data_IF_981311631866
#
_entry.id   IF_981311631866
#
_cell.length_a   1.000
_cell.length_b   1.000
_cell.length_c   1.000
_cell.angle_alpha   90.00
_cell.angle_beta   90.00
_cell.angle_gamma   90.00
#
_symmetry.space_group_name_H-M   'P 1'
#
loop_
_entity.id
_entity.type
_entity.pdbx_description
1 polymer ?
#
# COMPACT_ATOMS: atom_id res chain seq x y z
N UNK A 1 -16.44 14.92 11.09
CA UNK A 1 -16.23 15.92 9.75
C UNK A 1 -17.94 15.91 9.51
N UNK A 2 -18.19 17.36 8.98
CA UNK A 2 -19.87 17.00 8.90
C UNK A 2 -19.58 16.68 7.05
N UNK A 3 -21.33 16.90 6.36
CA UNK A 3 -21.62 16.87 5.34
C UNK A 3 -21.24 17.59 4.03
N UNK A 4 -20.04 18.27 4.23
CA UNK A 4 -19.85 19.54 3.06
C UNK A 4 -18.07 19.14 2.68
N UNK A 5 -17.83 18.28 3.42
CA UNK A 5 -16.16 18.15 3.23
C UNK A 5 -15.80 17.29 2.06
N UNK A 6 -14.92 17.92 0.90
CA UNK A 6 -14.13 17.00 0.00
C UNK A 6 -13.60 15.38 0.30
N UNK A 7 -14.11 14.44 0.10
CA UNK A 7 -13.17 13.22 0.50
C UNK A 7 -11.81 13.42 0.32
N UNK A 8 -11.17 12.95 1.44
CA UNK A 8 -9.58 12.71 1.38
C UNK A 8 -9.55 11.64 0.70
N UNK A 9 -8.11 11.14 -0.07
CA UNK A 9 -8.05 9.92 -0.99
C UNK A 9 -6.82 9.71 -0.56
N UNK A 10 -6.12 8.74 0.12
CA UNK A 10 -4.62 8.20 0.20
C UNK A 10 -4.03 7.62 -1.66
N UNK A 11 -2.70 8.72 -1.39
CA UNK A 11 -2.26 8.52 -3.34
C UNK A 11 -0.18 8.85 -2.29
N UNK A 12 0.16 7.68 -3.07
CA UNK A 12 1.62 7.98 -2.46
C UNK A 12 2.24 8.45 -3.75
N UNK A 13 2.05 8.53 -5.26
CA UNK A 13 2.87 8.67 -6.59
C UNK A 13 3.97 8.01 -6.28
N UNK A 14 3.70 6.41 -6.27
CA UNK A 14 4.86 6.03 -6.17
C UNK A 14 5.41 5.36 -7.49
N UNK A 15 6.90 5.76 -7.81
CA UNK A 15 7.60 5.71 -8.74
C UNK A 15 9.07 6.60 -9.30
N UNK A 16 8.19 7.69 -7.74
CA UNK A 16 9.20 8.53 -7.71
C UNK A 16 10.17 8.57 -6.85
N UNK A 17 11.06 9.39 -6.63
CA UNK A 17 12.18 9.77 -5.53
C UNK A 17 11.49 9.73 -4.51
N UNK A 18 12.35 8.92 -3.69
CA UNK A 18 11.23 8.97 -2.38
C UNK A 18 10.61 7.95 -2.22
N UNK A 19 9.80 7.30 -3.15
CA UNK A 19 8.23 6.96 -2.97
C UNK A 19 8.98 5.16 -3.44
N UNK A 20 8.53 4.50 -2.25
CA UNK A 20 9.04 2.49 -3.10
C UNK A 20 7.58 2.34 -2.88
N UNK A 21 7.22 0.69 -3.86
CA UNK A 21 5.82 0.55 -4.14
C UNK A 21 5.60 -0.50 -2.54
N UNK A 22 4.04 -0.95 -2.63
CA UNK A 22 3.69 -1.33 -1.15
C UNK A 22 4.42 -0.11 0.31
N UNK A 23 5.05 0.11 0.43
CA UNK A 23 5.92 0.69 1.69
C UNK A 23 5.42 2.01 1.82
N UNK A 24 5.17 2.57 0.63
CA UNK A 24 5.15 3.92 0.78
C UNK A 24 3.65 4.34 1.47
N UNK A 25 2.82 3.39 0.92
CA UNK A 25 1.33 3.81 1.44
C UNK A 25 1.38 3.76 3.17
N UNK A 26 2.01 3.44 4.03
CA UNK A 26 2.07 2.96 5.55
C UNK A 26 2.73 4.64 5.54
N UNK A 27 3.83 4.96 5.00
CA UNK A 27 3.74 6.52 5.28
C UNK A 27 3.31 7.45 4.93
N UNK A 28 2.24 7.30 3.67
CA UNK A 28 1.06 8.26 3.64
C UNK A 28 0.12 8.30 4.53
N UNK A 29 -0.32 7.00 4.98
CA UNK A 29 -1.40 6.97 6.02
C UNK A 29 -0.72 7.22 7.31
N UNK A 30 0.61 7.54 7.95
CA UNK A 30 0.86 8.38 9.08
C UNK A 30 0.76 9.65 8.49
N UNK A 31 1.29 10.30 7.20
CA UNK A 31 1.27 11.48 7.09
C UNK A 31 -0.06 12.27 7.06
N UNK A 32 -1.55 11.40 6.66
CA UNK A 32 -2.97 12.18 6.82
C UNK A 32 -3.23 11.76 7.97
N UNK A 33 -2.72 11.32 9.54
CA UNK A 33 -3.09 10.91 10.41
C UNK A 33 -2.39 12.46 11.24
N UNK A 34 -0.75 12.60 10.63
CA UNK A 34 -0.29 13.98 10.98
C UNK A 34 -1.14 15.04 10.72
N UNK A 35 -1.61 15.30 9.56
CA UNK A 35 -3.04 16.40 9.13
C UNK A 35 -3.60 16.34 9.73
N UNK A 36 -3.87 15.22 10.55
CA UNK A 36 -5.16 15.74 11.54
C UNK A 36 -6.54 14.60 11.31
N UNK A 37 -6.54 13.37 10.41
CA UNK A 37 -7.05 12.44 10.28
C UNK A 37 -7.07 12.13 11.48
N UNK A 38 -8.08 10.94 11.86
CA UNK A 38 -8.07 10.14 12.68
C UNK A 38 -7.54 8.57 12.38
N UNK A 39 -6.49 7.81 12.84
CA UNK A 39 -6.50 6.61 12.17
C UNK A 39 -7.74 5.76 11.27
N UNK A 40 -8.88 6.01 11.97
CA UNK A 40 -9.72 5.24 11.26
C UNK A 40 -10.32 5.96 9.99
N UNK A 41 -10.63 7.43 9.77
CA UNK A 41 -10.75 8.39 8.98
C UNK A 41 -9.59 8.06 7.59
N UNK A 42 -7.91 8.18 7.98
CA UNK A 42 -7.00 7.70 7.56
C UNK A 42 -7.03 5.98 6.61
N UNK A 43 -7.36 5.33 6.87
CA UNK A 43 -8.23 3.64 7.00
C UNK A 43 -8.94 4.24 5.86
N UNK A 44 -10.23 4.52 6.16
CA UNK A 44 -11.29 4.75 5.02
C UNK A 44 -10.35 5.34 4.04
N UNK A 45 -9.97 6.24 3.97
CA UNK A 45 -9.54 7.25 2.95
C UNK A 45 -8.45 6.65 1.53
N UNK A 46 -8.04 5.25 2.41
CA UNK A 46 -6.74 4.22 1.45
C UNK A 46 -8.33 3.35 1.24
N UNK A 47 -9.12 3.01 1.51
CA UNK A 47 -10.14 1.22 1.70
C UNK A 47 -11.76 2.22 0.91
N UNK A 48 -12.55 2.49 1.77
CA UNK A 48 -13.63 2.76 1.06
C UNK A 48 -13.81 3.95 0.40
N UNK A 49 -13.34 5.17 0.57
CA UNK A 49 -13.67 6.54 0.04
C UNK A 49 -12.83 6.39 -1.16
N UNK A 50 -11.64 5.55 -1.46
CA UNK A 50 -10.96 5.44 -2.29
C UNK A 50 -11.89 4.53 -3.45
N UNK A 51 -12.48 3.08 -3.09
CA UNK A 51 -13.26 2.57 -4.03
C UNK A 51 -14.54 3.21 -4.51
N UNK A 52 -15.15 4.63 -3.57
CA UNK A 52 -16.23 4.90 -3.67
C UNK A 52 -15.92 5.97 -5.51
N UNK A 53 -14.48 6.91 -5.23
CA UNK A 53 -14.31 7.80 -5.55
C UNK A 53 -13.81 6.86 -7.44
N UNK A 54 -13.61 5.49 -7.36
CA UNK A 54 -13.18 4.98 -7.95
C UNK A 54 -14.51 3.85 -8.86
N UNK A 55 -15.45 4.40 -8.29
CA UNK A 55 -16.73 3.46 -8.49
C UNK A 55 -16.79 1.84 -8.47
N UNK A 56 -16.00 1.19 -7.23
CA UNK A 56 -15.48 -0.10 -7.14
C UNK A 56 -16.45 -0.57 -6.10
N UNK A 57 -17.66 -1.04 -6.41
CA UNK A 57 -18.69 -1.25 -5.63
C UNK A 57 -18.40 -2.50 -5.05
N UNK A 58 -17.31 -3.79 -5.18
CA UNK A 58 -17.21 -4.91 -5.27
C UNK A 58 -16.28 -5.16 -3.73
N UNK A 59 -15.54 -3.25 -3.55
CA UNK A 59 -14.28 -3.73 -2.52
C UNK A 59 -14.48 -2.48 -1.41
N UNK A 60 -13.53 -2.45 -1.15
CA UNK A 60 -13.07 -1.36 -0.02
C UNK A 60 -13.75 -1.33 1.33
N UNK A 61 -14.42 -2.29 1.65
CA UNK A 61 -15.57 -2.51 2.77
C UNK A 61 -15.45 -4.22 2.98
N UNK A 62 -15.16 -4.59 4.04
CA UNK A 62 -15.36 -5.57 4.63
C UNK A 62 -17.13 -6.01 5.03
N UNK A 63 -17.67 -6.69 3.85
CA UNK A 63 -19.04 -7.04 4.22
C UNK A 63 -19.26 -8.09 3.03
N UNK A 64 -20.73 -8.65 3.35
CA UNK A 64 -20.78 -9.82 2.72
C UNK A 64 -21.45 -9.35 0.88
N UNK A 65 -21.37 -10.07 0.46
CA UNK A 65 -21.29 -10.02 -1.36
C UNK A 65 -19.76 -9.37 -2.02
N UNK A 66 -18.90 -9.06 -0.98
CA UNK A 66 -17.63 -7.88 -1.23
C UNK A 66 -16.73 -8.85 -2.10
N UNK A 67 -16.14 -8.74 -2.18
CA UNK A 67 -14.71 -9.15 -3.07
C UNK A 67 -13.33 -9.77 -1.68
N UNK A 68 -13.27 -10.46 -1.10
CA UNK A 68 -12.43 -10.50 -0.25
C UNK A 68 -10.93 -10.44 -0.24
N UNK A 69 -10.51 -9.01 -0.54
CA UNK A 69 -9.27 -8.42 -0.36
C UNK A 69 -8.96 -7.68 0.94
N UNK A 70 -8.35 -8.90 1.76
CA UNK A 70 -8.33 -8.45 3.13
C UNK A 70 -6.52 -8.45 3.61
N UNK A 71 -6.58 -7.39 4.42
CA UNK A 71 -5.08 -7.39 5.09
C UNK A 71 -5.22 -7.64 6.65
N UNK A 72 -4.32 -8.73 7.05
CA UNK A 72 -4.70 -8.44 8.65
C UNK A 72 -3.46 -8.38 8.87
N UNK A 73 -3.47 -7.40 10.26
CA UNK A 73 -2.30 -7.06 10.77
C UNK A 73 -2.22 -7.17 11.98
N UNK A 74 -1.06 -7.17 12.83
CA UNK A 74 -0.62 -7.77 13.98
C UNK A 74 -0.52 -6.22 15.08
N UNK A 75 -1.22 -5.83 15.74
CA UNK A 75 -1.76 -4.49 17.02
C UNK A 75 -2.99 -4.20 16.11
N UNK A 76 -3.27 -2.77 16.39
CA UNK A 76 -4.55 -2.41 16.36
C UNK A 76 -4.44 -0.71 15.59
N UNK A 77 -4.66 -0.76 13.96
CA UNK A 77 -4.51 0.09 13.62
C UNK A 77 -5.48 1.09 13.65
N UNK A 78 -6.71 1.00 14.30
CA UNK A 78 -7.42 2.29 14.61
C UNK A 78 -7.17 3.40 15.89
N UNK A 79 -6.12 2.26 16.50
CA UNK A 79 -5.50 3.06 17.88
C UNK A 79 -4.15 3.57 17.32
N UNK A 80 -3.35 2.86 16.89
CA UNK A 80 -2.04 3.22 16.10
C UNK A 80 -2.13 2.84 14.95
N UNK A 81 -2.20 3.91 13.98
CA UNK A 81 -2.07 3.31 12.39
C UNK A 81 -0.21 2.61 11.68
N UNK A 82 0.57 2.86 12.49
CA UNK A 82 1.64 2.36 12.35
C UNK A 82 1.30 0.42 12.40
N UNK A 83 0.04 0.28 13.36
CA UNK A 83 0.33 -1.30 13.24
C UNK A 83 -0.03 -1.45 11.28
N UNK A 84 -0.27 -0.65 10.68
CA UNK A 84 -0.84 -1.15 9.11
C UNK A 84 0.47 -1.57 8.39
N UNK A 85 2.20 -1.88 9.47
CA UNK A 85 3.37 -2.36 8.62
C UNK A 85 3.49 -3.39 9.09
N UNK A 86 3.00 -4.07 10.34
CA UNK A 86 2.94 -5.53 10.99
C UNK A 86 1.86 -6.52 10.14
N UNK A 87 1.95 -6.78 8.73
CA UNK A 87 1.30 -7.76 8.22
C UNK A 87 1.37 -8.85 8.53
N UNK A 88 0.36 -9.93 8.84
CA UNK A 88 0.46 -11.40 8.97
C UNK A 88 0.09 -11.72 7.90
N UNK A 89 -0.96 -11.53 7.35
CA UNK A 89 -1.68 -12.47 6.03
C UNK A 89 -2.38 -11.45 5.06
N UNK A 90 -2.61 -12.09 3.90
CA UNK A 90 -2.96 -10.57 2.79
C UNK A 90 -4.11 -11.90 1.88
N UNK A 91 -5.10 -11.60 2.02
CA UNK A 91 -6.39 -12.09 0.74
C UNK A 91 -6.22 -11.20 -0.08
N UNK A 92 -6.62 -11.91 -1.99
CA UNK A 92 -6.73 -11.37 -2.80
C UNK A 92 -7.96 -12.20 -3.29
N UNK A 93 -8.78 -11.58 -3.40
CA UNK A 93 -10.26 -12.21 -4.25
C UNK A 93 -10.58 -13.59 -3.35
N UNK A 94 -10.43 -13.58 -1.93
CA UNK A 94 -10.38 -14.75 -1.33
C UNK A 94 -9.36 -16.20 -1.28
N UNK A 95 -8.10 -15.55 -1.99
CA UNK A 95 -7.12 -16.65 -1.47
C UNK A 95 -5.98 -15.81 -1.09
N UNK A 96 -5.38 -16.42 0.12
CA UNK A 96 -4.20 -15.67 0.83
C UNK A 96 -3.02 -16.49 -0.69
N UNK A 97 -2.51 -14.75 -0.04
CA UNK A 97 -1.23 -14.62 -0.73
C UNK A 97 -0.34 -15.24 0.07
N UNK A 98 0.81 -16.48 -0.51
CA UNK A 98 1.81 -16.78 0.16
C UNK A 98 2.91 -15.79 0.13
N UNK A 99 2.94 -15.40 1.11
CA UNK A 99 3.86 -14.24 1.51
C UNK A 99 5.73 -14.47 1.70
N UNK A 100 5.68 -15.35 1.92
CA UNK A 100 7.00 -16.54 1.74
C UNK A 100 7.79 -17.13 0.40
N UNK A 101 6.96 -17.26 -0.34
CA UNK A 101 7.50 -17.62 -1.59
C UNK A 101 7.09 -15.94 -2.14
N UNK A 102 6.62 -15.31 -1.90
CA UNK A 102 7.01 -13.60 -2.40
C UNK A 102 8.36 -13.17 -2.12
N UNK A 103 8.49 -13.14 -1.17
CA UNK A 103 9.87 -12.71 -0.71
C UNK A 103 11.07 -13.26 -1.03
N UNK A 104 10.91 -14.95 -1.42
CA UNK A 104 11.87 -15.91 -2.08
C UNK A 104 12.07 -14.66 -3.26
N UNK A 105 10.98 -14.90 -4.52
CA UNK A 105 11.04 -14.69 -5.58
C UNK A 105 11.45 -12.62 -5.82
N UNK A 106 11.24 -12.09 -4.69
CA UNK A 106 11.66 -10.51 -4.83
C UNK A 106 13.21 -10.89 -4.50
N UNK A 107 13.39 -11.09 -3.39
CA UNK A 107 14.77 -11.24 -3.42
C UNK A 107 15.85 -11.91 -4.12
N UNK A 108 15.33 -12.93 -5.48
CA UNK A 108 15.96 -13.27 -6.50
C UNK A 108 16.07 -12.34 -7.25
N UNK A 109 15.09 -11.81 -7.77
CA UNK A 109 14.43 -10.72 -8.50
C UNK A 109 15.61 -9.79 -8.51
N UNK A 110 15.94 -9.14 -7.15
CA UNK A 110 16.74 -8.31 -7.02
C UNK A 110 18.43 -8.25 -6.98
N UNK A 111 18.66 -9.89 -6.67
CA UNK A 111 19.91 -10.40 -6.95
C UNK A 111 20.42 -10.92 -8.14
N UNK A 112 19.45 -11.12 -8.99
CA UNK A 112 19.62 -10.96 -10.90
C UNK A 112 19.91 -9.70 -11.50
N UNK A 113 19.56 -8.67 -11.04
CA UNK A 113 19.65 -7.23 -11.05
C UNK A 113 20.74 -6.94 -10.73
N UNK A 114 21.55 -6.65 -9.52
CA UNK A 114 22.94 -6.74 -9.58
C UNK A 114 24.12 -7.07 -10.26
N UNK A 115 23.72 -8.34 -11.03
CA UNK A 115 24.66 -9.03 -11.81
C UNK A 115 25.08 -8.39 -13.07
N UNK A 116 23.96 -7.49 -13.82
CA UNK A 116 24.44 -6.84 -14.96
C UNK A 116 24.72 -5.72 -15.37
N UNK A 117 25.30 -5.14 -14.22
CA UNK A 117 25.68 -4.00 -13.79
C UNK A 117 26.79 -3.26 -13.85
N UNK A 118 27.87 -4.43 -14.24
CA UNK A 118 29.62 -3.75 -14.23
C UNK A 118 29.97 -4.09 -16.09
N UNK A 119 30.00 -3.52 -17.17
CA UNK A 119 30.59 -3.58 -18.18
C UNK A 119 30.94 -2.09 -18.75
N UNK A 120 31.90 -2.12 -19.25
CA UNK A 120 32.18 -0.83 -19.87
C UNK A 120 31.68 -0.15 -21.23
N UNK A 121 31.73 1.47 -21.18
CA UNK A 121 31.31 2.15 -22.28
C UNK A 121 31.75 3.63 -21.95
N UNK A 122 33.70 3.79 -22.17
CA UNK A 122 33.86 4.68 -22.02
C UNK A 122 33.72 5.70 -23.25
N UNK A 123 32.93 6.45 -23.26
CA UNK A 123 32.38 7.21 -24.45
C UNK A 123 33.66 8.87 -24.83
N UNK A 124 34.39 8.15 -25.79
CA UNK A 124 35.10 9.55 -25.74
C UNK A 124 34.00 10.87 -26.89
N UNK A 125 34.08 11.48 -26.49
CA UNK A 125 33.45 12.90 -27.24
C UNK A 125 34.91 13.27 -28.25
N UNK A 126 34.34 14.05 -29.10
CA UNK A 126 35.30 14.90 -30.89
C UNK A 126 34.59 15.33 -30.42
#
# INVERSE_FOLDING_TARGET
>A
MEDGACPILAGTDTGNPGTTQGASVHGELELLVRSGLTPVEALRATTASTAAAFHLEDRGQIAPGKRADLVLVNGDPTADIRSTRDIVAVWEAGHEVDRGAWKVSVAEANGRRKVGGEDGGRARWS
#
